data_IF_194772263518
#
_entry.id   IF_194772263518
#
_cell.length_a   1.000
_cell.length_b   1.000
_cell.length_c   1.000
_cell.angle_alpha   90.00
_cell.angle_beta   90.00
_cell.angle_gamma   90.00
#
_symmetry.space_group_name_H-M   'P 1'
#
loop_
_entity.id
_entity.type
_entity.pdbx_description
1 polymer ?
#
# COMPACT_ATOMS: atom_id res chain seq x y z
N UNK A 1 -0.79 -20.31 9.67
CA UNK A 1 -0.63 -18.68 8.87
C UNK A 1 0.77 -18.99 8.31
N UNK A 2 1.24 -18.18 7.07
CA UNK A 2 2.23 -18.75 6.38
C UNK A 2 3.25 -17.69 7.00
N UNK A 3 3.18 -16.11 7.44
CA UNK A 3 4.19 -15.42 7.64
C UNK A 3 3.47 -15.18 8.85
N UNK A 4 4.14 -16.19 9.92
CA UNK A 4 4.38 -15.52 11.75
C UNK A 4 4.46 -14.32 11.97
N UNK A 5 5.34 -13.55 11.25
CA UNK A 5 5.66 -12.59 11.41
C UNK A 5 4.78 -11.36 11.27
N UNK A 6 4.20 -11.45 10.68
CA UNK A 6 2.89 -10.68 9.73
C UNK A 6 1.52 -10.45 10.62
N UNK A 7 1.33 -9.52 11.31
CA UNK A 7 -0.16 -9.73 11.62
C UNK A 7 -0.98 -8.39 10.22
N UNK A 8 -1.67 -9.18 9.16
CA UNK A 8 -2.48 -8.67 8.61
C UNK A 8 -3.90 -8.46 8.69
N UNK A 9 -4.20 -7.46 8.77
CA UNK A 9 -6.22 -7.24 8.73
C UNK A 9 -6.39 -7.05 7.50
N UNK A 10 -7.27 -7.64 7.16
CA UNK A 10 -7.67 -7.26 5.77
C UNK A 10 -9.33 -6.73 5.78
N UNK A 11 -9.14 -5.73 5.17
CA UNK A 11 -10.57 -4.48 5.52
C UNK A 11 -11.47 -5.27 4.17
N UNK A 12 -11.54 -5.97 3.42
CA UNK A 12 -12.10 -6.72 2.41
C UNK A 12 -12.45 -4.97 1.06
N UNK A 13 -13.14 -5.40 0.29
CA UNK A 13 -13.39 -4.30 -0.94
C UNK A 13 -13.99 -3.06 -0.47
N UNK A 14 -13.82 -1.66 -1.16
CA UNK A 14 -14.60 -0.20 -0.69
C UNK A 14 -14.22 0.26 0.24
N UNK A 15 -13.28 0.01 0.53
CA UNK A 15 -12.50 0.89 1.96
C UNK A 15 -12.30 2.44 1.55
N UNK A 16 -12.83 3.41 1.82
CA UNK A 16 -12.14 4.95 1.63
C UNK A 16 -11.34 4.92 2.05
N UNK A 17 -10.02 5.67 1.48
CA UNK A 17 -8.67 6.34 1.85
C UNK A 17 -8.73 6.89 3.62
N UNK A 18 -9.79 7.49 3.92
CA UNK A 18 -9.95 8.13 5.58
C UNK A 18 -9.86 6.61 6.21
N UNK A 19 -10.69 5.69 5.96
CA UNK A 19 -10.76 4.64 6.97
C UNK A 19 -9.96 3.88 6.87
N UNK A 20 -9.46 3.84 5.40
CA UNK A 20 -8.18 3.30 5.80
C UNK A 20 -6.81 3.57 6.41
N UNK A 21 -6.86 5.01 6.55
CA UNK A 21 -5.84 5.53 6.92
C UNK A 21 -5.99 4.99 8.75
N UNK A 22 -7.14 5.98 9.21
CA UNK A 22 -7.66 5.14 10.30
C UNK A 22 -7.46 3.91 10.70
N UNK A 23 -8.57 2.86 10.47
CA UNK A 23 -7.72 2.02 10.54
C UNK A 23 -6.08 1.34 10.86
N UNK A 24 -5.56 2.08 9.72
CA UNK A 24 -3.66 1.80 10.14
C UNK A 24 -3.21 2.36 11.26
N UNK A 25 -3.70 3.90 11.76
CA UNK A 25 -3.67 4.21 13.16
C UNK A 25 -3.83 3.65 14.29
N UNK A 26 -5.23 2.83 14.04
CA UNK A 26 -6.05 1.91 15.06
C UNK A 26 -4.93 0.83 15.52
N UNK A 27 -4.68 0.06 14.17
CA UNK A 27 -3.60 -1.06 14.15
C UNK A 27 -2.51 -0.57 14.49
N UNK A 28 -1.65 0.38 14.64
CA UNK A 28 -0.33 0.93 14.94
C UNK A 28 0.46 0.41 13.26
N UNK A 29 -0.21 0.00 12.16
CA UNK A 29 -0.06 -0.68 11.01
C UNK A 29 1.73 -0.50 10.45
N UNK A 30 2.94 -0.85 10.29
CA UNK A 30 3.79 0.21 9.51
C UNK A 30 4.00 -0.51 7.91
N UNK A 31 2.81 -0.90 8.01
CA UNK A 31 2.57 -1.10 6.03
C UNK A 31 1.09 -1.09 6.14
N UNK A 32 0.66 -0.35 4.50
CA UNK A 32 -0.31 -0.26 4.01
C UNK A 32 -0.54 -1.00 2.73
N UNK A 33 -1.03 -1.60 2.57
CA UNK A 33 -1.45 -3.05 1.34
C UNK A 33 -2.97 -2.24 0.60
N UNK A 34 -2.80 -1.57 -0.51
CA UNK A 34 -4.06 -1.58 -1.35
C UNK A 34 -3.72 -2.50 -2.69
N UNK A 35 -5.55 -2.92 -2.89
CA UNK A 35 -5.56 -3.84 -4.52
C UNK A 35 -6.32 -2.68 -5.53
N UNK A 36 -6.02 -2.15 -6.47
CA UNK A 36 -6.87 -2.39 -7.90
C UNK A 36 -6.87 -1.87 -9.27
N UNK A 37 -7.92 -3.19 -9.17
CA UNK A 37 -8.38 -3.84 -10.20
C UNK A 37 -9.15 -3.50 -11.45
N UNK A 38 -10.08 -2.20 -10.83
CA UNK A 38 -11.09 -1.45 -11.92
C UNK A 38 -10.07 -0.15 -12.35
N UNK A 39 -10.08 -0.70 -14.02
CA UNK A 39 -8.93 0.26 -14.44
C UNK A 39 -9.75 1.42 -15.46
N UNK A 40 -11.31 1.41 -15.42
CA UNK A 40 -11.80 2.36 -16.52
C UNK A 40 -11.97 3.40 -16.19
N UNK A 41 -11.91 4.55 -17.40
CA UNK A 41 -12.05 6.09 -16.82
C UNK A 41 -10.94 7.17 -16.28
N UNK A 42 -9.50 5.91 -16.21
CA UNK A 42 -8.80 6.41 -14.79
C UNK A 42 -8.65 6.75 -13.49
N UNK A 43 -10.13 5.71 -12.76
CA UNK A 43 -10.23 6.06 -11.93
C UNK A 43 -9.34 5.66 -10.74
N UNK A 44 -9.07 4.68 -10.92
CA UNK A 44 -7.50 3.67 -10.12
C UNK A 44 -6.80 4.92 -9.98
N UNK A 45 -6.13 5.58 -10.92
CA UNK A 45 -5.38 6.98 -10.87
C UNK A 45 -5.65 7.80 -9.83
N UNK A 46 -6.64 8.09 -9.44
CA UNK A 46 -7.70 9.71 -9.16
C UNK A 46 -7.66 8.60 -7.51
N UNK A 47 -7.73 7.47 -7.67
CA UNK A 47 -8.22 6.88 -5.69
C UNK A 47 -6.96 6.75 -5.33
N UNK A 48 -5.84 6.31 -5.99
CA UNK A 48 -4.47 6.18 -5.75
C UNK A 48 -3.66 7.35 -5.31
N UNK A 49 -3.86 8.23 -6.13
CA UNK A 49 -3.04 9.59 -6.09
C UNK A 49 -4.05 10.57 -5.03
N UNK A 50 -5.23 10.20 -4.75
CA UNK A 50 -5.87 10.62 -3.45
C UNK A 50 -5.19 9.99 -1.82
N UNK A 51 -5.14 8.49 -2.14
CA UNK A 51 -4.60 8.08 -0.90
C UNK A 51 -3.31 8.94 -0.42
N UNK A 52 -2.55 8.84 -1.01
CA UNK A 52 -1.11 9.84 -1.52
C UNK A 52 -1.25 11.02 -0.28
N UNK A 53 -2.21 12.32 -1.08
CA UNK A 53 -2.24 13.69 -0.90
C UNK A 53 -3.50 13.50 0.18
N UNK A 54 -3.47 12.73 0.68
CA UNK A 54 -4.67 12.30 2.13
C UNK A 54 -3.36 12.40 3.36
N UNK A 55 -2.58 11.12 2.99
CA UNK A 55 -1.34 10.71 3.98
C UNK A 55 -0.45 12.15 4.47
N UNK A 56 -0.21 12.48 3.14
CA UNK A 56 0.99 13.92 3.27
C UNK A 56 -0.14 15.27 4.30
N UNK A 57 -1.63 15.33 3.38
CA UNK A 57 -2.09 16.42 4.35
C UNK A 57 -2.21 15.98 5.78
N UNK A 58 -2.20 15.31 5.99
CA UNK A 58 -2.66 14.40 7.34
C UNK A 58 -1.38 13.81 7.82
N UNK A 59 0.02 14.23 7.62
CA UNK A 59 1.60 14.18 7.99
C UNK A 59 1.78 12.40 8.05
N UNK A 60 1.15 11.48 7.63
CA UNK A 60 1.63 10.43 7.43
C UNK A 60 2.16 9.28 6.58
N UNK A 61 2.51 10.02 5.89
CA UNK A 61 2.71 9.46 4.24
C UNK A 61 4.13 8.58 4.64
N UNK A 62 5.24 9.23 5.58
CA UNK A 62 6.17 8.46 5.65
C UNK A 62 6.66 7.67 6.70
N UNK A 63 5.18 8.02 7.40
CA UNK A 63 4.80 7.16 9.05
C UNK A 63 4.44 5.78 8.15
N UNK A 64 4.40 5.53 7.23
CA UNK A 64 3.70 3.78 6.82
C UNK A 64 4.75 3.39 5.35
N UNK A 65 4.73 2.27 4.84
CA UNK A 65 5.04 1.84 3.70
C UNK A 65 3.96 1.76 2.77
N UNK A 66 3.63 2.86 1.60
CA UNK A 66 2.39 2.66 1.01
C UNK A 66 3.28 1.64 0.03
N UNK A 67 1.96 0.10 -0.30
CA UNK A 67 2.47 -0.45 -1.23
C UNK A 67 1.08 -0.65 -2.44
N UNK A 68 1.01 -0.62 -3.27
CA UNK A 68 0.01 -0.96 -4.09
C UNK A 68 -0.09 -2.15 -5.60
N UNK A 69 -1.02 -3.00 -5.54
CA UNK A 69 -1.19 -3.98 -6.30
C UNK A 69 -2.03 -3.84 -7.40
N UNK A 70 -2.28 -4.70 -8.55
CA UNK A 70 -2.81 -4.73 -9.70
C UNK A 70 -2.65 -5.23 -10.91
N UNK A 71 -3.63 -5.53 -11.87
CA UNK A 71 -3.38 -6.21 -13.18
C UNK A 71 -2.65 -4.89 -13.91
N UNK A 72 -2.87 -3.82 -13.93
CA UNK A 72 -2.07 -2.54 -14.09
C UNK A 72 -0.88 -2.15 -13.71
N UNK A 73 -0.97 -2.37 -12.54
CA UNK A 73 0.58 -2.07 -11.42
C UNK A 73 1.35 -2.11 -12.01
N UNK A 74 2.86 -1.28 -12.40
CA UNK A 74 3.88 -1.89 -12.04
C UNK A 74 5.00 -0.76 -11.23
N UNK A 75 5.75 -1.18 -10.93
CA UNK A 75 6.99 -0.47 -9.30
C UNK A 75 6.66 1.07 -10.08
N UNK A 76 7.66 0.74 -11.36
CA UNK A 76 7.83 2.20 -12.06
C UNK A 76 6.70 3.48 -12.17
N UNK A 77 5.28 2.55 -12.36
CA UNK A 77 4.18 3.38 -12.06
C UNK A 77 3.97 4.20 -10.40
N UNK A 78 3.84 2.82 -9.55
CA UNK A 78 3.78 3.09 -8.21
C UNK A 78 4.64 4.14 -7.83
N UNK A 79 6.33 4.52 -8.17
CA UNK A 79 6.99 5.14 -7.51
C UNK A 79 6.41 6.86 -8.25
N UNK A 80 5.98 7.00 -8.92
CA UNK A 80 5.58 8.05 -9.94
C UNK A 80 4.68 8.96 -9.30
N UNK A 81 3.74 7.65 -8.72
CA UNK A 81 2.47 8.15 -7.80
C UNK A 81 2.35 8.35 -6.34
N UNK A 82 3.73 8.14 -5.92
CA UNK A 82 4.09 8.51 -4.61
C UNK A 82 4.46 7.09 -3.26
N UNK A 83 4.18 5.99 -3.97
CA UNK A 83 3.83 4.76 -3.22
C UNK A 83 5.33 4.19 -3.28
N UNK A 84 5.67 3.43 -2.15
CA UNK A 84 7.44 2.84 -1.62
C UNK A 84 7.41 1.86 -3.07
N UNK A 85 6.30 0.36 -3.28
CA UNK A 85 6.40 -0.47 -4.16
C UNK A 85 5.59 -0.55 -5.28
N UNK A 86 4.85 -0.69 -6.07
CA UNK A 86 4.11 -1.64 -7.33
C UNK A 86 4.56 -2.89 -7.48
N UNK A 87 3.37 -4.09 -7.14
CA UNK A 87 3.15 -5.51 -7.42
C UNK A 87 1.95 -5.54 -8.94
N UNK A 88 2.55 -6.06 -10.03
CA UNK A 88 1.86 -6.55 -10.65
C UNK A 88 1.11 -8.27 -10.90
N UNK A 89 0.91 -8.63 -11.66
CA UNK A 89 0.42 -9.74 -12.11
C UNK A 89 1.84 -10.64 -12.19
N UNK A 90 1.20 -12.25 -11.31
CA UNK A 90 2.43 -13.10 -11.20
C UNK A 90 3.24 -12.87 -9.69
N UNK A 91 2.96 -11.52 -8.80
CA UNK A 91 3.89 -11.37 -7.80
C UNK A 91 3.08 -12.12 -6.83
N UNK A 92 3.47 -12.78 -5.75
CA UNK A 92 2.75 -13.12 -4.58
C UNK A 92 3.61 -12.44 -3.17
N UNK A 93 2.97 -12.74 -2.24
CA UNK A 93 2.81 -12.96 -0.79
C UNK A 93 4.03 -13.04 -0.25
N UNK A 94 4.61 -13.73 -0.69
CA UNK A 94 6.45 -14.31 -0.29
C UNK A 94 7.31 -13.02 -0.83
N UNK A 95 7.20 -12.05 -2.55
CA UNK A 95 7.98 -10.66 -3.15
C UNK A 95 7.65 -9.79 -2.10
N UNK A 96 6.04 -9.70 -1.77
CA UNK A 96 5.71 -8.46 -0.85
C UNK A 96 5.78 -8.50 0.38
N UNK A 97 6.22 -9.75 1.23
CA UNK A 97 6.80 -9.99 2.63
C UNK A 97 8.40 -9.33 2.81
N UNK A 98 8.80 -10.31 1.82
CA UNK A 98 10.24 -9.83 1.81
C UNK A 98 10.55 -8.24 1.07
N UNK A 99 9.96 -7.71 0.45
CA UNK A 99 9.92 -5.66 0.27
C UNK A 99 9.90 -5.32 1.20
N UNK A 100 8.43 -5.54 2.52
CA UNK A 100 8.35 -4.57 3.38
C UNK A 100 9.69 -4.67 4.28
N UNK A 101 9.57 -6.61 4.55
CA UNK A 101 11.19 -6.64 5.60
C UNK A 101 11.88 -6.08 5.08
N UNK A 102 12.26 -6.17 4.38
CA UNK A 102 14.13 -5.48 3.72
C UNK A 102 13.82 -3.77 3.81
N UNK A 103 12.59 -2.96 3.39
CA UNK A 103 12.77 -1.77 3.46
C UNK A 103 11.76 -1.14 5.00
N UNK A 104 11.31 -1.92 5.76
CA UNK A 104 11.37 -1.56 7.39
C UNK A 104 12.76 -1.19 7.91
N UNK A 105 13.68 -2.48 7.53
CA UNK A 105 14.97 -2.33 8.57
C UNK A 105 15.79 -1.02 7.59
N UNK A 106 15.70 -0.98 6.67
CA UNK A 106 16.63 0.09 5.65
C UNK A 106 15.99 1.42 6.53
N UNK A 107 14.74 1.70 7.00
CA UNK A 107 14.32 2.87 7.45
C UNK A 107 14.92 2.82 9.00
N UNK A 108 15.25 1.62 9.50
CA UNK A 108 15.52 1.93 10.97
C UNK A 108 17.09 2.37 10.97
N UNK A 109 18.00 2.60 9.97
CA UNK A 109 19.39 2.95 9.86
C UNK A 109 19.11 4.51 9.33
#
# INVERSE_FOLDING_TARGET
>A
ERFPAFRAVNLGAQVSCEALLRKAAAEQAEAILVSQVVTQKNVHMHNLTRLIELAEAEGVRDRYLFIVGGPRISHAFAKELGYDAGFGPGSNATMVASYIAQELVARLG
#
